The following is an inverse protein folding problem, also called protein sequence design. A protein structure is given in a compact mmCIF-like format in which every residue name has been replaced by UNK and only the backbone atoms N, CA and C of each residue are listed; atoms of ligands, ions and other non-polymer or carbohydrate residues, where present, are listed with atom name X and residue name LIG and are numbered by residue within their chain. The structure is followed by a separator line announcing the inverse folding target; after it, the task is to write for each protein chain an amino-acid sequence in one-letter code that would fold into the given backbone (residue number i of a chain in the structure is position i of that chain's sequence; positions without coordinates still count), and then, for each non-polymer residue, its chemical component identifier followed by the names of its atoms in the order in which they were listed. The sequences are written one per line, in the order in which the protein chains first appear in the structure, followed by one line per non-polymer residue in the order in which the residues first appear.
data_IF_541544813960
#
_entry.id   IF_541544813960
#
_cell.length_a   1.000
_cell.length_b   1.000
_cell.length_c   1.000
_cell.angle_alpha   90.00
_cell.angle_beta   90.00
_cell.angle_gamma   90.00
#
_symmetry.space_group_name_H-M   'P 1'
#
loop_
_entity.id
_entity.type
_entity.pdbx_description
1 polymer ?
#
# COMPACT_ATOMS: atom_id res chain seq x y z
N UNK A 1 8.42 41.00 -21.05
CA UNK A 1 8.75 39.55 -20.22
C UNK A 1 8.42 38.60 -19.58
N UNK A 2 7.42 38.47 -20.71
CA UNK A 2 7.10 36.93 -19.79
C UNK A 2 7.98 35.59 -19.34
N UNK A 3 8.32 35.92 -18.37
CA UNK A 3 9.41 34.22 -17.63
C UNK A 3 8.40 33.01 -17.60
N UNK A 4 9.48 32.48 -19.34
CA UNK A 4 9.12 30.99 -19.38
C UNK A 4 9.65 30.45 -18.41
N UNK A 5 8.56 29.82 -17.68
CA UNK A 5 8.91 28.98 -16.47
C UNK A 5 9.55 27.39 -16.78
N UNK A 6 9.32 27.40 -18.26
CA UNK A 6 9.53 25.84 -18.92
C UNK A 6 11.01 25.65 -19.24
N UNK A 7 12.09 26.85 -19.47
CA UNK A 7 13.41 26.77 -19.82
C UNK A 7 13.76 26.25 -18.53
N UNK A 8 14.14 24.93 -18.47
CA UNK A 8 15.23 24.11 -17.11
C UNK A 8 16.23 24.38 -17.92
N UNK A 9 17.40 25.20 -17.77
CA UNK A 9 18.58 25.36 -18.45
C UNK A 9 19.66 24.24 -17.96
N UNK A 10 19.26 23.51 -17.08
CA UNK A 10 20.27 21.98 -16.74
C UNK A 10 19.43 20.57 -17.45
N UNK A 11 20.77 19.80 -18.00
CA UNK A 11 20.66 18.56 -18.31
C UNK A 11 21.23 17.69 -18.03
N UNK A 12 19.92 17.25 -17.58
CA UNK A 12 19.56 15.62 -16.74
C UNK A 12 20.48 14.81 -16.72
N UNK A 13 22.02 14.32 -16.66
CA UNK A 13 22.37 13.07 -16.46
C UNK A 13 22.23 11.83 -15.78
N UNK A 14 21.45 10.75 -16.55
CA UNK A 14 21.52 9.58 -15.85
C UNK A 14 21.97 8.28 -16.16
N UNK A 15 22.18 7.18 -15.80
CA UNK A 15 22.40 5.74 -16.43
C UNK A 15 21.01 5.18 -15.47
N UNK A 16 20.69 4.23 -16.95
CA UNK A 16 19.28 3.38 -16.62
C UNK A 16 19.82 2.07 -16.76
N UNK A 17 19.52 0.73 -16.03
CA UNK A 17 20.00 -0.78 -15.96
C UNK A 17 18.12 -1.05 -15.76
N UNK A 18 17.94 -2.02 -17.48
CA UNK A 18 16.67 -2.42 -17.49
C UNK A 18 16.92 -3.91 -17.39
N UNK A 19 16.73 -5.15 -16.77
CA UNK A 19 16.18 -6.39 -16.44
C UNK A 19 15.09 -6.54 -17.11
N UNK A 20 15.62 -7.45 -18.66
CA UNK A 20 14.38 -7.63 -19.41
C UNK A 20 14.50 -9.51 -19.92
N UNK A 21 13.44 -10.03 -19.63
CA UNK A 21 13.03 -11.57 -19.72
C UNK A 21 13.12 -11.50 -21.21
N UNK A 22 13.95 -12.68 -21.64
CA UNK A 22 14.25 -13.35 -23.06
C UNK A 22 12.82 -14.07 -22.76
N UNK A 23 12.10 -14.19 -23.79
CA UNK A 23 10.86 -15.35 -23.74
C UNK A 23 10.68 -16.01 -25.42
N UNK A 24 10.09 -17.08 -25.54
CA UNK A 24 10.54 -17.72 -26.39
C UNK A 24 8.84 -16.24 -27.39
N UNK A 25 9.09 -16.76 -28.78
CA UNK A 25 8.06 -15.67 -29.20
C UNK A 25 6.93 -16.51 -29.65
N UNK A 26 6.06 -15.82 -29.27
CA UNK A 26 4.97 -16.25 -29.89
C UNK A 26 4.91 -16.65 -31.74
N UNK A 27 3.86 -17.99 -32.13
CA UNK A 27 4.20 -17.85 -33.60
C UNK A 27 3.20 -16.43 -33.78
N UNK A 28 3.73 -15.72 -34.86
CA UNK A 28 2.69 -14.82 -35.77
C UNK A 28 3.14 -14.97 -37.00
N UNK A 29 2.20 -13.85 -37.76
CA UNK A 29 2.48 -13.91 -39.30
C UNK A 29 3.38 -12.59 -39.40
N UNK A 30 4.47 -12.94 -40.18
CA UNK A 30 5.44 -11.85 -40.39
C UNK A 30 5.31 -11.12 -41.90
N UNK A 31 4.79 -10.14 -42.19
CA UNK A 31 5.80 -9.46 -43.40
C UNK A 31 6.63 -9.22 -44.09
N UNK A 32 7.13 -9.93 -44.46
CA UNK A 32 8.44 -9.95 -45.75
C UNK A 32 8.28 -8.67 -46.74
N UNK A 33 8.93 -7.57 -46.49
CA UNK A 33 9.21 -6.46 -47.56
C UNK A 33 9.63 -7.05 -48.58
N UNK A 34 11.20 -8.11 -48.70
CA UNK A 34 11.79 -8.29 -49.55
C UNK A 34 11.18 -9.13 -51.00
N UNK A 35 10.18 -10.17 -50.19
CA UNK A 35 9.37 -11.18 -50.87
C UNK A 35 8.05 -10.62 -51.15
N UNK A 36 7.13 -9.29 -50.33
CA UNK A 36 6.15 -9.23 -50.60
C UNK A 36 5.29 -10.42 -50.16
N UNK A 37 5.43 -11.01 -49.19
CA UNK A 37 4.53 -12.12 -48.96
C UNK A 37 4.78 -12.66 -47.44
N UNK A 38 3.52 -13.08 -46.66
CA UNK A 38 3.64 -13.63 -45.34
C UNK A 38 4.02 -14.66 -44.73
N UNK A 39 5.01 -14.98 -44.06
CA UNK A 39 5.49 -16.00 -43.74
C UNK A 39 4.85 -16.41 -42.05
N UNK A 40 5.17 -17.43 -41.85
CA UNK A 40 5.17 -17.63 -39.99
C UNK A 40 6.62 -17.59 -39.78
N UNK A 41 6.23 -16.20 -38.96
CA UNK A 41 7.39 -16.20 -38.18
C UNK A 41 7.56 -16.38 -36.89
N UNK A 42 8.68 -17.87 -36.36
CA UNK A 42 8.74 -18.40 -35.39
C UNK A 42 9.88 -17.21 -34.93
N UNK A 43 9.58 -16.12 -34.17
CA UNK A 43 10.83 -15.98 -33.55
C UNK A 43 11.57 -16.03 -32.44
N UNK A 44 12.64 -16.84 -32.41
CA UNK A 44 13.08 -17.93 -31.76
C UNK A 44 13.42 -17.32 -30.17
N UNK A 45 13.74 -16.22 -30.26
CA UNK A 45 13.76 -15.35 -28.47
C UNK A 45 13.63 -13.83 -28.62
N UNK A 46 12.59 -13.56 -27.85
CA UNK A 46 11.81 -12.08 -27.96
C UNK A 46 12.36 -11.06 -26.61
N UNK A 47 13.19 -10.45 -26.77
CA UNK A 47 12.97 -9.88 -25.33
C UNK A 47 11.90 -9.01 -25.02
N UNK A 48 11.06 -9.03 -23.78
CA UNK A 48 10.13 -9.15 -22.91
C UNK A 48 10.30 -7.32 -22.75
N UNK A 49 9.25 -6.70 -22.44
CA UNK A 49 9.43 -5.17 -21.14
C UNK A 49 9.76 -5.84 -20.28
N UNK A 50 10.70 -4.55 -19.53
CA UNK A 50 11.53 -4.52 -18.28
C UNK A 50 10.99 -5.46 -17.43
N UNK A 51 11.16 -6.14 -16.21
CA UNK A 51 10.69 -6.64 -15.33
C UNK A 51 11.70 -5.94 -13.60
N UNK A 52 12.34 -5.67 -14.01
CA UNK A 52 13.38 -5.08 -13.07
C UNK A 52 14.28 -4.09 -13.73
N UNK A 53 14.81 -2.94 -12.26
CA UNK A 53 15.84 -1.97 -13.29
C UNK A 53 16.00 -0.91 -11.84
N UNK A 54 16.35 0.06 -12.73
CA UNK A 54 17.06 1.20 -11.74
C UNK A 54 17.53 2.32 -12.63
N UNK A 55 17.72 3.62 -12.04
CA UNK A 55 18.21 4.60 -12.49
C UNK A 55 18.93 5.40 -11.67
N UNK A 56 20.05 6.39 -11.84
CA UNK A 56 20.69 6.75 -10.80
C UNK A 56 21.44 7.64 -11.86
N UNK A 57 21.42 9.63 -10.76
CA UNK A 57 20.69 9.54 -10.19
C UNK A 57 19.17 9.60 -10.13
N UNK A 58 18.87 9.56 -8.54
CA UNK A 58 17.17 9.92 -9.04
C UNK A 58 16.73 11.26 -9.23
N UNK A 59 15.69 11.33 -9.87
CA UNK A 59 14.96 12.63 -10.04
C UNK A 59 13.83 13.18 -9.57
N UNK A 60 13.93 14.10 -8.57
CA UNK A 60 13.25 14.26 -7.94
C UNK A 60 13.26 16.21 -8.13
N UNK A 61 12.08 16.83 -7.55
CA UNK A 61 11.96 18.39 -7.85
C UNK A 61 12.68 19.34 -9.24
N UNK A 62 12.40 18.46 -10.10
CA UNK A 62 13.11 18.64 -11.23
C UNK A 62 14.58 19.10 -11.51
N UNK A 63 15.17 18.52 -10.24
CA UNK A 63 16.63 18.14 -10.07
C UNK A 63 17.85 16.78 -10.16
N UNK A 64 18.86 16.44 -10.24
CA UNK A 64 19.29 14.97 -10.16
C UNK A 64 19.17 15.00 -8.37
N UNK A 65 19.00 13.57 -7.58
CA UNK A 65 19.74 13.75 -6.48
C UNK A 65 20.27 12.16 -6.31
N UNK A 66 21.41 13.19 -6.59
CA UNK A 66 22.71 11.90 -6.37
C UNK A 66 22.89 10.89 -5.06
N UNK A 67 22.01 11.18 -3.82
CA UNK A 67 21.77 10.37 -2.92
C UNK A 67 20.59 9.14 -3.22
N UNK A 68 19.80 9.04 -3.82
CA UNK A 68 18.84 7.98 -3.97
C UNK A 68 18.96 7.30 -5.28
N UNK A 69 18.68 6.22 -5.28
CA UNK A 69 18.20 5.38 -6.98
C UNK A 69 16.57 5.24 -7.36
N UNK A 70 16.75 5.22 -8.45
CA UNK A 70 15.08 4.97 -8.28
C UNK A 70 15.08 3.68 -9.04
N UNK A 71 14.11 2.41 -7.77
CA UNK A 71 14.65 0.91 -8.45
C UNK A 71 12.79 0.94 -9.33
N UNK A 72 12.47 0.20 -10.31
CA UNK A 72 12.08 -0.51 -11.02
C UNK A 72 11.64 -2.01 -10.05
N UNK A 73 10.74 -2.28 -10.08
CA UNK A 73 9.80 -3.55 -9.84
C UNK A 73 8.72 -4.20 -11.10
N UNK A 74 8.77 -4.56 -11.44
CA UNK A 74 7.41 -4.82 -12.45
C UNK A 74 6.22 -5.18 -11.44
N UNK A 75 6.65 -6.73 -10.16
CA UNK A 75 5.72 -6.77 -8.96
C UNK A 75 6.09 -6.03 -8.10
N UNK A 76 5.44 -5.14 -6.93
CA UNK A 76 5.89 -4.61 -6.30
C UNK A 76 5.65 -5.22 -4.94
N UNK A 77 5.20 -6.52 -4.89
CA UNK A 77 5.11 -7.64 -3.85
C UNK A 77 6.73 -7.94 -4.12
N UNK A 78 7.44 -7.97 -5.34
CA UNK A 78 8.82 -9.35 -5.94
C UNK A 78 10.06 -8.01 -6.03
N UNK A 79 10.29 -7.08 -4.94
CA UNK A 79 11.43 -5.97 -4.87
C UNK A 79 12.51 -6.51 -5.22
N UNK A 80 13.16 -8.08 -5.10
CA UNK A 80 14.47 -8.52 -5.22
C UNK A 80 15.13 -7.81 -4.78
N UNK A 81 14.87 -8.32 -2.95
CA UNK A 81 16.56 -7.97 -2.28
C UNK A 81 17.59 -8.47 -2.98
N UNK A 82 17.88 -9.30 -3.51
CA UNK A 82 19.12 -9.78 -3.96
C UNK A 82 19.86 -8.96 -4.76
N UNK A 83 19.25 -8.27 -5.46
CA UNK A 83 19.54 -7.44 -6.72
C UNK A 83 19.70 -5.87 -5.94
N UNK A 84 19.17 -5.42 -4.75
CA UNK A 84 19.09 -4.48 -4.23
C UNK A 84 20.55 -4.53 -3.35
N UNK A 85 20.84 -5.74 -2.76
CA UNK A 85 22.22 -5.68 -1.96
C UNK A 85 23.26 -6.02 -3.31
N UNK A 86 23.30 -6.30 -4.21
CA UNK A 86 24.63 -6.68 -5.81
C UNK A 86 24.48 -5.52 -5.71
N UNK A 87 23.87 -4.56 -6.15
CA UNK A 87 23.94 -3.40 -7.01
C UNK A 87 23.98 -2.38 -5.99
N UNK A 88 23.27 -2.04 -4.66
CA UNK A 88 23.24 -1.47 -4.19
C UNK A 88 24.06 -1.14 -2.64
N UNK A 89 24.57 -2.90 -2.21
CA UNK A 89 25.07 -2.74 -0.88
C UNK A 89 24.01 -2.48 -0.06
N UNK A 90 22.92 -2.30 0.06
CA UNK A 90 21.63 -1.89 1.00
C UNK A 90 20.75 -2.65 1.37
N UNK A 91 19.86 -2.65 2.80
CA UNK A 91 18.81 -2.88 2.96
C UNK A 91 17.99 -2.59 2.37
N UNK A 92 17.28 -3.18 1.49
CA UNK A 92 16.29 -3.38 0.83
C UNK A 92 15.15 -2.77 1.88
N UNK A 93 14.13 -1.68 1.47
CA UNK A 93 13.10 -0.78 2.21
C UNK A 93 11.86 -2.05 2.32
N UNK A 94 11.08 -2.42 3.13
CA UNK A 94 10.08 -3.10 3.50
C UNK A 94 9.00 -3.34 2.05
N UNK A 95 8.64 -3.46 1.35
CA UNK A 95 7.34 -3.52 0.12
C UNK A 95 6.01 -3.50 1.01
N UNK A 96 5.26 -3.05 0.34
CA UNK A 96 4.16 -2.27 0.76
C UNK A 96 3.55 -3.13 1.53
N UNK A 97 3.22 -4.67 1.53
CA UNK A 97 2.50 -5.77 1.57
C UNK A 97 3.06 -6.04 2.83
N UNK A 98 4.47 -6.24 2.86
CA UNK A 98 5.80 -6.51 4.42
C UNK A 98 5.39 -5.20 5.48
N UNK A 99 5.45 -3.91 4.92
CA UNK A 99 4.90 -2.69 6.11
C UNK A 99 3.71 -2.80 6.69
N UNK A 100 2.69 -3.31 5.57
CA UNK A 100 1.40 -3.54 6.16
C UNK A 100 1.19 -5.01 7.26
N UNK A 101 2.06 -5.81 7.42
CA UNK A 101 1.82 -7.05 8.14
C UNK A 101 2.67 -6.48 9.29
N UNK A 102 4.11 -5.97 9.20
CA UNK A 102 4.82 -5.65 10.56
C UNK A 102 4.17 -4.79 11.02
N UNK A 103 3.24 -3.65 10.45
CA UNK A 103 2.58 -2.57 11.49
C UNK A 103 1.73 -3.51 11.90
N UNK A 104 0.88 -4.50 11.36
CA UNK A 104 -0.52 -4.63 12.29
C UNK A 104 0.18 -5.59 12.94
N UNK A 105 1.31 -6.57 12.89
CA UNK A 105 2.04 -7.31 14.07
C UNK A 105 2.32 -6.63 15.04
N UNK A 106 3.00 -5.40 14.64
CA UNK A 106 3.56 -4.23 15.98
C UNK A 106 2.70 -4.08 17.23
N UNK A 107 1.19 -3.62 16.31
CA UNK A 107 -0.74 -3.10 17.03
C UNK A 107 -0.32 -4.55 18.21
N UNK A 108 -0.48 -5.29 16.98
CA UNK A 108 -1.24 -6.61 17.63
C UNK A 108 -0.83 -7.33 19.16
N UNK A 109 0.99 -7.54 18.68
CA UNK A 109 1.86 -7.82 19.97
C UNK A 109 1.55 -6.24 20.87
N UNK A 110 1.48 -4.98 20.43
CA UNK A 110 1.83 -4.23 21.68
C UNK A 110 0.28 -3.87 22.36
N UNK A 111 -0.87 -4.45 22.06
CA UNK A 111 -1.62 -4.18 22.55
C UNK A 111 -2.25 -5.43 23.55
N UNK A 112 -2.20 -6.37 22.71
CA UNK A 112 -2.02 -7.97 23.32
C UNK A 112 -4.04 -7.54 23.78
N UNK A 113 -4.44 -7.92 25.02
CA UNK A 113 -5.81 -7.57 25.48
C UNK A 113 -6.43 -6.75 25.17
N UNK A 114 -6.14 -5.45 24.86
CA UNK A 114 -6.45 -4.41 24.50
C UNK A 114 -6.74 -3.75 23.34
N UNK A 115 -6.51 -4.68 22.12
CA UNK A 115 -7.17 -4.90 21.00
C UNK A 115 -8.14 -5.26 20.68
N UNK A 116 -8.70 -4.15 20.89
CA UNK A 116 -10.28 -4.32 20.66
C UNK A 116 -11.03 -3.43 19.20
N UNK A 117 -11.43 -4.35 18.81
CA UNK A 117 -12.33 -3.68 17.75
C UNK A 117 -12.32 -2.05 17.71
N UNK A 118 -13.15 -1.31 18.46
CA UNK A 118 -12.79 -0.06 18.34
C UNK A 118 -11.70 0.74 18.25
N UNK A 119 -10.98 0.39 19.12
CA UNK A 119 -9.22 0.74 18.74
C UNK A 119 -8.76 0.68 17.50
N UNK A 120 -8.80 -0.41 16.52
CA UNK A 120 -8.59 -0.92 15.57
C UNK A 120 -9.45 0.00 14.17
N UNK A 121 -10.60 0.15 14.73
CA UNK A 121 -11.47 0.87 13.44
C UNK A 121 -11.12 2.51 14.32
N UNK A 122 -10.56 2.59 15.42
CA UNK A 122 -10.29 4.36 15.55
C UNK A 122 -9.05 4.79 14.78
N UNK A 123 -7.89 3.75 14.71
CA UNK A 123 -6.86 3.74 14.05
C UNK A 123 -6.94 3.87 12.43
N UNK A 124 -7.76 3.19 11.72
CA UNK A 124 -7.99 2.71 10.49
C UNK A 124 -8.92 4.35 10.46
N UNK A 125 -9.72 4.52 10.63
CA UNK A 125 -10.62 6.06 10.17
C UNK A 125 -9.28 7.16 10.35
N UNK A 126 -8.84 7.31 11.51
CA UNK A 126 -7.92 8.25 11.39
C UNK A 126 -6.77 8.56 10.66
N UNK A 127 -6.24 7.38 9.85
CA UNK A 127 -4.89 7.02 9.25
C UNK A 127 -5.83 7.57 7.78
N UNK A 128 -7.13 6.65 7.67
CA UNK A 128 -8.16 7.32 6.16
C UNK A 128 -8.08 8.60 6.19
N UNK A 129 -8.88 9.58 7.10
CA UNK A 129 -9.24 10.70 6.91
C UNK A 129 -7.77 11.63 6.70
N UNK A 130 -6.42 11.29 6.99
CA UNK A 130 -5.02 11.66 6.70
C UNK A 130 -4.94 12.20 5.26
N UNK A 131 -5.73 10.41 4.75
CA UNK A 131 -5.02 9.89 3.35
C UNK A 131 -6.01 10.53 2.57
N UNK A 132 -7.42 11.18 2.84
CA UNK A 132 -8.33 11.58 2.15
C UNK A 132 -7.77 13.49 2.10
N UNK A 133 -7.83 13.59 3.25
CA UNK A 133 -7.44 15.07 2.88
C UNK A 133 -5.95 15.29 2.59
N UNK A 134 -5.23 14.76 2.63
CA UNK A 134 -3.67 14.90 1.57
C UNK A 134 -4.34 14.83 -0.04
N UNK A 135 -5.19 14.00 -0.68
CA UNK A 135 -5.41 13.78 -1.47
C UNK A 135 -6.63 14.76 -2.15
N UNK A 136 -7.23 15.37 -1.21
CA UNK A 136 -8.23 16.53 -1.75
C UNK A 136 -7.67 17.93 -1.90
N UNK A 137 -6.29 18.10 -0.93
CA UNK A 137 -5.47 19.07 -0.77
C UNK A 137 -4.66 19.30 -2.01
N UNK A 138 -4.19 18.26 -2.86
CA UNK A 138 -3.21 18.34 -3.64
C UNK A 138 -2.07 18.34 -3.66
N UNK A 139 -1.57 17.96 -2.13
CA UNK A 139 -0.18 18.98 -1.74
C UNK A 139 0.78 17.72 -2.39
N UNK A 140 1.61 18.35 -3.24
CA UNK A 140 2.96 17.24 -3.99
C UNK A 140 3.94 17.05 -3.31
N UNK A 141 4.05 17.23 -2.04
CA UNK A 141 4.68 16.66 -0.65
C UNK A 141 4.26 15.49 -0.31
N UNK A 142 5.48 13.70 -0.62
CA UNK A 142 4.30 12.57 -0.04
C UNK A 142 3.90 12.74 1.61
N UNK A 143 2.64 12.25 1.15
CA UNK A 143 2.12 12.16 2.68
C UNK A 143 2.54 10.64 3.78
N UNK A 144 3.28 11.40 5.00
CA UNK A 144 3.91 10.57 6.13
C UNK A 144 3.17 10.27 6.73
N UNK A 145 3.73 8.89 8.12
CA UNK A 145 2.79 8.85 9.12
C UNK A 145 4.01 8.16 10.24
N UNK A 146 4.08 8.40 11.42
CA UNK A 146 5.07 7.93 12.09
C UNK A 146 4.81 7.77 13.63
N UNK A 147 5.51 6.54 14.19
CA UNK A 147 5.41 5.89 15.39
C UNK A 147 4.36 6.78 16.42
N UNK A 148 4.84 8.06 16.60
CA UNK A 148 4.48 9.40 17.39
C UNK A 148 2.91 9.58 16.95
N UNK A 149 2.44 9.69 16.31
CA UNK A 149 1.49 10.22 15.72
C UNK A 149 0.46 8.68 15.33
N UNK A 150 1.02 7.62 15.16
CA UNK A 150 -0.31 6.42 15.68
C UNK A 150 0.07 6.24 16.84
N UNK A 151 0.69 6.72 17.52
CA UNK A 151 1.00 6.86 19.65
C UNK A 151 -0.11 7.06 20.00
N UNK A 152 0.05 9.08 19.18
CA UNK A 152 -1.08 9.91 19.65
C UNK A 152 -2.45 9.22 19.31
N UNK A 153 -2.82 8.44 18.08
CA UNK A 153 -4.48 8.13 17.65
C UNK A 153 -4.82 7.15 19.05
N UNK A 154 -3.63 6.10 19.68
CA UNK A 154 -3.85 5.03 20.53
C UNK A 154 -4.06 5.65 21.76
N UNK A 155 -3.75 6.73 22.13
CA UNK A 155 -3.63 7.39 23.37
C UNK A 155 -5.24 8.25 23.47
N UNK A 156 -5.65 8.34 22.04
CA UNK A 156 -7.05 9.13 22.00
C UNK A 156 -7.86 8.11 22.45
N UNK A 157 -7.45 6.73 21.81
CA UNK A 157 -8.91 5.64 22.13
C UNK A 157 -8.72 5.28 23.02
N UNK A 158 -7.33 5.85 24.60
CA UNK A 158 -7.71 5.21 25.21
C UNK A 158 -6.89 3.86 25.78
N UNK A 159 -5.65 3.65 25.03
CA UNK A 159 -4.55 2.98 25.52
C UNK A 159 -3.74 3.29 26.34
N UNK A 160 -3.08 2.56 26.81
CA UNK A 160 -2.25 2.92 28.20
C UNK A 160 -0.89 3.50 27.92
N UNK A 161 -0.37 4.21 28.37
CA UNK A 161 1.32 4.89 27.73
C UNK A 161 2.28 4.21 27.98
N UNK A 162 2.01 2.81 28.84
CA UNK A 162 3.04 1.49 28.50
C UNK A 162 2.95 0.75 27.30
N UNK A 163 1.39 0.31 26.76
CA UNK A 163 1.12 -0.14 25.65
C UNK A 163 1.93 0.62 24.44
N UNK A 164 1.35 2.06 24.16
CA UNK A 164 1.61 2.99 23.42
C UNK A 164 3.11 2.59 23.28
N UNK A 165 3.77 3.10 24.21
CA UNK A 165 5.76 3.34 24.03
C UNK A 165 6.48 1.74 23.89
N UNK A 166 5.36 0.49 24.42
CA UNK A 166 5.39 -1.02 23.32
C UNK A 166 5.34 -0.52 22.18
N UNK A 167 4.54 -0.05 21.45
CA UNK A 167 4.19 0.00 19.78
C UNK A 167 5.34 0.69 19.25
N UNK A 168 5.53 1.89 20.19
CA UNK A 168 6.81 2.52 19.27
C UNK A 168 8.02 1.72 19.34
N UNK A 169 8.08 1.38 20.13
CA UNK A 169 9.59 0.40 20.25
C UNK A 169 9.26 -0.79 19.39
N UNK A 170 8.32 -1.08 19.32
CA UNK A 170 8.22 -2.39 17.64
C UNK A 170 8.22 -1.69 16.82
N UNK A 171 7.61 -0.68 16.39
CA UNK A 171 7.80 0.30 14.89
C UNK A 171 9.27 0.22 14.87
N UNK A 172 9.83 1.26 15.85
CA UNK A 172 11.37 1.12 15.57
C UNK A 172 12.28 0.42 15.25
N UNK A 173 11.97 -0.77 15.96
CA UNK A 173 12.67 -2.39 15.40
C UNK A 173 12.58 -2.35 14.15
N UNK A 174 11.19 -2.59 13.76
CA UNK A 174 11.04 -3.20 12.55
C UNK A 174 10.78 -2.01 11.30
N UNK A 175 11.15 -0.81 11.60
CA UNK A 175 10.70 0.39 10.54
C UNK A 175 12.27 1.26 10.86
N UNK A 176 12.96 1.29 12.19
CA UNK A 176 14.18 2.13 12.12
C UNK A 176 13.44 3.30 12.88
N UNK A 177 14.42 3.69 14.22
CA UNK A 177 13.84 5.19 14.66
C UNK A 177 13.42 5.83 13.77
N UNK A 178 12.43 7.00 14.02
CA UNK A 178 11.96 7.87 13.28
C UNK A 178 11.38 7.90 11.80
N UNK A 179 11.13 6.56 11.82
CA UNK A 179 10.59 5.61 10.73
C UNK A 179 9.47 6.69 9.82
N UNK A 180 9.49 7.34 8.94
CA UNK A 180 7.64 7.68 8.43
C UNK A 180 7.63 6.70 7.23
N UNK A 181 6.21 6.43 7.58
CA UNK A 181 5.85 5.39 6.44
C UNK A 181 4.48 6.25 5.58
N UNK A 182 4.44 5.87 3.98
CA UNK A 182 3.41 5.85 3.67
C UNK A 182 2.11 5.41 4.31
N UNK A 183 0.88 6.15 4.65
CA UNK A 183 -0.19 5.60 5.16
C UNK A 183 -0.95 4.83 4.09
N UNK A 184 -0.72 4.79 2.85
CA UNK A 184 -1.47 3.94 2.03
C UNK A 184 -0.62 2.25 1.89
N UNK A 185 0.41 2.30 2.84
CA UNK A 185 0.87 1.11 2.57
C UNK A 185 0.95 0.30 4.08
N UNK A 186 0.44 1.13 5.15
CA UNK A 186 -0.12 0.38 5.99
C UNK A 186 -1.68 0.21 6.28
N UNK A 187 -2.28 0.66 5.76
CA UNK A 187 -3.41 0.43 5.56
C UNK A 187 -4.50 0.37 4.81
N UNK A 188 -5.80 -0.28 3.95
CA UNK A 188 -6.42 0.04 2.58
C UNK A 188 -7.63 0.99 2.92
N UNK A 189 -7.47 2.13 2.66
CA UNK A 189 -8.27 3.27 2.20
C UNK A 189 -9.52 2.98 1.91
N UNK A 190 -9.53 2.17 1.22
CA UNK A 190 -11.03 1.47 0.07
C UNK A 190 -11.66 0.71 0.58
N UNK A 191 -11.12 -0.03 1.63
CA UNK A 191 -12.06 -1.22 2.14
C UNK A 191 -11.93 -1.04 3.59
N UNK A 192 -12.97 -1.57 4.62
CA UNK A 192 -13.07 -1.95 6.53
C UNK A 192 -13.31 -3.56 5.95
N UNK A 193 -12.65 -4.52 6.42
CA UNK A 193 -12.82 -5.50 6.12
C UNK A 193 -12.98 -6.62 7.99
N UNK A 194 -14.04 -6.93 8.27
CA UNK A 194 -13.86 -7.83 9.56
C UNK A 194 -14.08 -9.19 8.84
N UNK A 195 -13.05 -10.10 9.03
CA UNK A 195 -12.98 -11.74 8.87
C UNK A 195 -12.93 -12.86 10.35
N UNK A 196 -13.79 -13.34 10.37
CA UNK A 196 -13.96 -14.83 11.22
C UNK A 196 -13.49 -15.69 9.97
N UNK A 197 -14.14 -16.66 10.81
CA UNK A 197 -13.33 -18.33 10.18
C UNK A 197 -14.56 -18.84 9.15
N UNK A 198 -15.82 -18.44 9.39
CA UNK A 198 -16.66 -18.66 8.35
C UNK A 198 -17.30 -17.65 7.39
N UNK A 199 -17.33 -16.24 7.98
CA UNK A 199 -17.94 -15.48 6.96
C UNK A 199 -16.78 -13.99 6.76
N UNK A 200 -16.86 -12.98 5.98
CA UNK A 200 -16.16 -11.97 6.07
C UNK A 200 -17.11 -10.89 5.45
N UNK A 201 -16.82 -9.98 6.30
CA UNK A 201 -17.88 -8.68 5.71
C UNK A 201 -16.77 -7.42 5.02
N UNK A 202 -17.46 -6.79 4.34
CA UNK A 202 -16.75 -5.70 3.86
C UNK A 202 -17.38 -4.61 3.68
N UNK A 203 -17.20 -3.71 3.80
CA UNK A 203 -17.83 -2.07 3.46
C UNK A 203 -16.60 -1.10 3.07
N UNK A 204 -17.10 -0.06 3.08
CA UNK A 204 -16.62 1.38 2.38
C UNK A 204 -16.49 1.77 4.03
N UNK A 205 -15.02 2.30 3.94
CA UNK A 205 -14.82 2.87 5.36
C UNK A 205 -15.49 3.59 5.52
N UNK A 206 -16.15 4.29 5.02
CA UNK A 206 -16.96 5.52 5.22
C UNK A 206 -18.18 5.46 6.48
N UNK A 207 -18.85 3.65 6.06
CA UNK A 207 -19.60 3.83 7.27
C UNK A 207 -18.88 2.65 7.83
N UNK A 208 -17.76 2.26 8.45
CA UNK A 208 -17.02 1.83 9.74
C UNK A 208 -17.89 1.97 10.89
N UNK A 209 -18.42 2.94 10.71
CA UNK A 209 -19.54 3.59 12.28
C UNK A 209 -20.37 2.81 12.32
N UNK A 210 -21.33 2.15 11.25
CA UNK A 210 -21.63 1.52 11.06
C UNK A 210 -21.95 0.09 12.14
N UNK A 211 -20.89 -0.22 11.59
CA UNK A 211 -19.85 -1.72 12.31
C UNK A 211 -19.97 -1.59 14.02
N UNK A 212 -20.68 -2.43 14.51
CA UNK A 212 -20.92 -2.55 16.31
C UNK A 212 -20.07 -4.18 16.82
N UNK A 213 -19.35 -4.04 18.15
CA UNK A 213 -19.53 -5.99 18.37
C UNK A 213 -20.00 -5.73 19.90
N UNK A 214 -20.70 -6.81 19.57
CA UNK A 214 -21.83 -7.12 20.85
C UNK A 214 -21.60 -8.51 21.66
N UNK A 215 -21.52 -8.71 22.81
CA UNK A 215 -21.56 -9.86 23.58
C UNK A 215 -23.44 -10.00 23.90
N UNK A 216 -23.89 -10.79 23.29
CA UNK A 216 -25.58 -11.44 23.18
C UNK A 216 -25.33 -12.67 23.84
N UNK A 217 -25.69 -13.01 24.76
CA UNK A 217 -25.56 -14.41 25.61
C UNK A 217 -24.40 -14.92 25.98
N UNK A 218 -23.74 -14.47 25.86
CA UNK A 218 -22.32 -15.02 25.95
C UNK A 218 -21.26 -15.50 24.87
N UNK A 219 -22.14 -15.00 23.89
CA UNK A 219 -21.52 -14.91 22.28
C UNK A 219 -21.32 -13.91 21.67
N UNK A 220 -20.03 -13.99 20.82
CA UNK A 220 -19.88 -12.18 20.29
C UNK A 220 -20.47 -12.42 19.01
N UNK A 221 -20.81 -11.31 18.50
CA UNK A 221 -21.52 -10.74 17.10
C UNK A 221 -21.10 -9.39 16.49
N UNK A 222 -20.93 -9.79 15.40
CA UNK A 222 -20.71 -8.28 14.53
C UNK A 222 -22.10 -7.88 14.34
N UNK A 223 -22.65 -6.79 14.40
CA UNK A 223 -24.12 -6.06 13.79
C UNK A 223 -23.67 -4.67 13.20
N UNK A 224 -24.72 -5.20 12.25
CA UNK A 224 -25.05 -3.90 11.15
C UNK A 224 -26.50 -3.43 11.80
N UNK A 225 -26.56 -2.04 11.77
CA UNK A 225 -27.94 -1.67 11.30
C UNK A 225 -28.89 -2.33 10.18
N UNK A 226 -29.85 -2.53 9.98
CA UNK A 226 -30.48 -2.75 8.47
C UNK A 226 -31.66 -1.80 8.37
N UNK A 227 -31.75 -0.46 8.71
CA UNK A 227 -32.93 0.36 9.25
C UNK A 227 -32.78 0.58 7.69
N UNK A 228 -32.15 0.84 6.94
CA UNK A 228 -32.50 0.96 5.24
C UNK A 228 -32.88 -0.20 4.08
N UNK A 229 -32.92 -0.88 4.64
CA UNK A 229 -33.63 -2.23 4.16
C UNK A 229 -32.36 -3.54 4.36
N UNK A 230 -32.97 -4.60 3.66
CA UNK A 230 -31.92 -6.36 3.22
C UNK A 230 -32.24 -6.96 2.30
N UNK A 231 -30.88 -6.96 1.82
CA UNK A 231 -31.13 -7.66 0.60
C UNK A 231 -30.54 -9.53 0.47
N UNK A 232 -31.45 -10.11 0.43
CA UNK A 232 -30.82 -11.55 0.54
C UNK A 232 -30.90 -12.12 -0.80
N UNK A 233 -29.34 -12.48 -1.52
CA UNK A 233 -28.98 -13.18 -2.81
C UNK A 233 -30.34 -11.98 -3.46
N UNK A 234 -30.19 -10.72 -3.44
CA UNK A 234 -31.16 -9.96 -4.61
C UNK A 234 -32.27 -9.71 -4.34
N UNK A 235 -32.90 -10.62 -3.67
CA UNK A 235 -34.33 -10.32 -2.50
C UNK A 235 -34.69 -9.69 -1.77
N UNK A 236 -35.03 -8.19 -1.66
CA UNK A 236 -35.56 -7.14 -0.54
C UNK A 236 -36.42 -8.30 0.68
N UNK A 237 -35.91 -8.19 1.81
CA UNK A 237 -36.07 -8.89 3.05
C UNK A 237 -36.99 -7.99 4.41
N UNK A 238 -38.18 -8.01 4.94
CA UNK A 238 -38.42 -7.40 5.94
C UNK A 238 -37.87 -7.90 7.21
N UNK A 239 -36.83 -7.38 8.07
CA UNK A 239 -36.80 -7.80 9.35
C UNK A 239 -37.68 -7.94 10.36
N UNK A 240 -38.55 -9.17 10.51
CA UNK A 240 -39.30 -9.31 11.31
C UNK A 240 -38.77 -8.65 13.26
N UNK A 241 -39.50 -7.77 14.12
CA UNK A 241 -39.02 -7.84 15.45
C UNK A 241 -39.99 -8.95 16.13
N UNK A 242 -38.91 -9.68 16.56
CA UNK A 242 -39.94 -10.97 17.57
C UNK A 242 -40.54 -9.94 18.94
#
# INVERSE_FOLDING_TARGET
DELQADASDTVFTYVICAVCPVRDGKQELGYFSGENEFHGYAASQLVGSPELGFMFPAFDNRMANIHNALLYSKNAAQIHHEFIDAVFHTEAPLSAEEQKAAFQTALAEALDKSCSFDVVQAVHEQIRERIVQHKESKDPEPLDITAREVGEILEKSGISETQVQAFKERYAKEFGEGAALNPSNIIDSGKFELVTPQVKVSVDPEYSYMLETKIINGKKYILIPADEGLEVNGLNVTINNP
#
